data_IF_297568741776
#
_entry.id   IF_297568741776
#
_cell.length_a   1.000
_cell.length_b   1.000
_cell.length_c   1.000
_cell.angle_alpha   90.00
_cell.angle_beta   90.00
_cell.angle_gamma   90.00
#
_symmetry.space_group_name_H-M   'P 1'
#
loop_
_entity.id
_entity.type
_entity.pdbx_description
1 polymer ?
#
# COMPACT_ATOMS: atom_id res chain seq x y z
N UNK A 1 48.37 -5.65 11.95
CA UNK A 1 47.35 -4.49 10.95
C UNK A 1 46.36 -5.18 10.72
N UNK A 2 45.54 -6.31 10.30
CA UNK A 2 44.88 -6.73 9.44
C UNK A 2 43.12 -7.12 10.11
N UNK A 3 43.13 -7.01 11.48
CA UNK A 3 42.37 -7.37 12.17
C UNK A 3 40.94 -5.87 12.47
N UNK A 4 41.61 -4.56 12.23
CA UNK A 4 40.46 -3.72 11.99
C UNK A 4 40.17 -3.47 10.93
N UNK A 5 40.37 -3.91 9.52
CA UNK A 5 40.17 -3.92 8.60
C UNK A 5 38.59 -4.74 8.36
N UNK A 6 38.88 -6.03 9.11
CA UNK A 6 37.60 -7.13 8.94
C UNK A 6 36.48 -6.19 9.67
N UNK A 7 36.67 -5.85 10.65
CA UNK A 7 35.24 -5.54 11.13
C UNK A 7 35.20 -4.04 10.73
N UNK A 8 35.67 -3.30 10.36
CA UNK A 8 35.00 -2.13 9.41
C UNK A 8 34.21 -3.16 8.53
N UNK A 9 34.12 -3.59 7.92
CA UNK A 9 33.83 -4.26 6.63
C UNK A 9 32.76 -4.49 6.59
N UNK A 10 32.45 -5.38 7.86
CA UNK A 10 31.54 -6.31 8.72
C UNK A 10 30.09 -5.41 9.26
N UNK A 11 30.22 -4.30 9.72
CA UNK A 11 29.67 -3.09 9.94
C UNK A 11 29.17 -2.39 9.39
N UNK A 12 29.75 -2.29 7.57
CA UNK A 12 29.57 -1.83 6.45
C UNK A 12 28.29 -2.83 5.61
N UNK A 13 28.52 -3.39 5.99
CA UNK A 13 27.94 -4.85 5.58
C UNK A 13 26.12 -4.68 6.08
N UNK A 14 26.71 -4.66 7.63
CA UNK A 14 25.42 -4.78 8.25
C UNK A 14 24.46 -3.24 8.10
N UNK A 15 25.13 -2.94 8.17
CA UNK A 15 24.51 -1.12 7.89
C UNK A 15 24.23 -0.93 6.04
N UNK A 16 24.33 -2.10 5.09
CA UNK A 16 23.82 -2.33 3.71
C UNK A 16 22.42 -3.29 3.98
N UNK A 17 22.81 -4.20 5.16
CA UNK A 17 21.53 -5.41 5.15
C UNK A 17 20.15 -4.94 5.77
N UNK A 18 20.31 -3.72 7.22
CA UNK A 18 19.76 -2.61 7.60
C UNK A 18 18.70 -2.15 6.70
N UNK A 19 19.67 -0.77 6.40
CA UNK A 19 19.17 -0.19 5.18
C UNK A 19 18.43 -0.90 3.92
N UNK A 20 18.46 -2.13 3.33
CA UNK A 20 17.82 -2.99 2.67
C UNK A 20 16.55 -3.19 3.35
N UNK A 21 16.42 -3.91 4.42
CA UNK A 21 15.74 -3.99 5.24
C UNK A 21 14.58 -2.54 5.33
N UNK A 22 14.98 -1.55 6.25
CA UNK A 22 14.18 -0.43 6.12
C UNK A 22 13.37 -0.11 5.01
N UNK A 23 14.37 -0.51 3.41
CA UNK A 23 13.30 0.11 2.46
C UNK A 23 12.71 -0.76 1.96
N UNK A 24 12.75 -1.71 2.22
CA UNK A 24 12.02 -3.20 1.92
C UNK A 24 10.63 -2.98 2.46
N UNK A 25 10.72 -2.71 4.28
CA UNK A 25 9.61 -2.71 5.02
C UNK A 25 8.94 -1.05 4.62
N UNK A 26 9.47 -0.40 4.31
CA UNK A 26 8.59 1.17 4.00
C UNK A 26 7.76 1.09 2.59
N UNK A 27 8.67 0.23 1.60
CA UNK A 27 7.76 -0.15 0.41
C UNK A 27 6.60 -1.16 0.64
N UNK A 28 7.00 -1.94 1.26
CA UNK A 28 5.91 -2.97 1.46
C UNK A 28 4.85 -2.80 2.69
N UNK A 29 5.09 -2.09 3.81
CA UNK A 29 4.22 -2.20 5.31
C UNK A 29 4.38 -1.05 5.63
N UNK A 30 4.55 0.59 5.08
CA UNK A 30 4.53 1.18 6.17
C UNK A 30 3.32 1.61 6.70
N UNK A 31 3.10 1.57 8.27
CA UNK A 31 1.99 1.45 9.26
C UNK A 31 1.55 2.73 8.60
N UNK A 32 1.74 3.62 8.61
CA UNK A 32 1.05 5.17 7.97
C UNK A 32 0.18 4.85 6.34
N UNK A 33 -0.73 5.23 6.57
CA UNK A 33 -1.76 5.14 5.03
C UNK A 33 -1.12 6.36 4.18
N UNK A 34 0.04 5.89 3.77
CA UNK A 34 0.43 6.90 2.49
C UNK A 34 0.38 6.62 1.10
N UNK A 35 -0.65 7.41 1.05
CA UNK A 35 -0.94 7.53 -0.88
C UNK A 35 0.04 6.53 -1.93
N UNK A 36 -0.11 5.60 -2.37
CA UNK A 36 0.68 4.95 -3.40
C UNK A 36 2.09 5.49 -3.89
N UNK A 37 1.12 7.25 -4.55
CA UNK A 37 1.75 7.63 -5.19
C UNK A 37 2.94 8.57 -4.34
N UNK A 38 2.84 9.24 -3.03
CA UNK A 38 3.86 9.66 -2.57
C UNK A 38 4.91 8.22 -1.96
N UNK A 39 4.27 7.14 -1.86
CA UNK A 39 5.49 5.80 -1.70
C UNK A 39 6.10 5.97 -3.07
N UNK A 40 5.60 6.05 -4.50
CA UNK A 40 6.20 5.33 -5.67
C UNK A 40 7.57 6.93 -5.62
N UNK A 41 7.01 8.10 -5.50
CA UNK A 41 7.68 9.10 -5.71
C UNK A 41 9.12 9.44 -4.63
N UNK A 42 8.92 9.16 -3.33
CA UNK A 42 9.61 8.90 -2.24
C UNK A 42 10.40 7.84 -2.45
N UNK A 43 10.21 6.89 -3.13
CA UNK A 43 11.52 5.50 -3.28
C UNK A 43 11.92 6.50 -4.56
N UNK A 44 11.68 6.71 -5.65
CA UNK A 44 12.46 7.39 -6.79
C UNK A 44 13.61 8.36 -6.23
N UNK A 45 13.07 9.14 -5.50
CA UNK A 45 13.72 10.53 -5.00
C UNK A 45 15.06 9.83 -4.31
N UNK A 46 14.17 8.63 -3.36
CA UNK A 46 15.36 8.27 -2.26
C UNK A 46 16.38 7.66 -2.99
N UNK A 47 16.31 6.79 -4.46
CA UNK A 47 17.22 6.59 -5.49
C UNK A 47 18.10 7.50 -5.71
N UNK A 48 17.78 8.74 -6.21
CA UNK A 48 18.15 9.64 -6.89
C UNK A 48 19.47 10.35 -5.84
N UNK A 49 18.36 10.57 -4.75
CA UNK A 49 19.53 11.00 -3.50
C UNK A 49 20.50 10.17 -2.76
N UNK A 50 20.44 8.82 -2.79
CA UNK A 50 21.35 7.71 -2.61
C UNK A 50 22.39 7.91 -3.70
N UNK A 51 21.88 7.80 -4.86
CA UNK A 51 22.96 7.86 -6.21
C UNK A 51 24.02 9.05 -5.97
N UNK A 52 23.27 10.20 -5.67
CA UNK A 52 23.84 11.43 -5.40
C UNK A 52 24.84 11.56 -4.51
N UNK A 53 24.48 11.25 -3.65
CA UNK A 53 25.44 10.71 -1.89
C UNK A 53 27.10 10.72 -1.69
N UNK A 54 26.79 9.69 -3.57
CA UNK A 54 27.78 9.18 -3.75
C UNK A 54 29.10 9.71 -4.70
N UNK A 55 28.81 11.18 -4.90
CA UNK A 55 29.73 12.28 -5.10
C UNK A 55 30.38 12.87 -3.51
N UNK A 56 29.68 12.72 -2.61
CA UNK A 56 30.14 13.60 -0.92
C UNK A 56 30.87 12.27 -0.70
N UNK A 57 30.96 10.76 -1.01
CA UNK A 57 31.97 10.03 -0.35
C UNK A 57 33.30 10.08 -0.76
N UNK A 58 34.56 10.28 0.21
CA UNK A 58 35.50 10.58 -0.23
C UNK A 58 36.35 9.36 -0.67
N UNK A 59 36.20 7.67 -0.70
CA UNK A 59 36.93 7.04 -0.88
C UNK A 59 35.99 5.98 -1.56
N UNK A 60 36.26 5.08 -2.86
CA UNK A 60 35.93 4.07 -3.59
C UNK A 60 35.15 3.10 -2.67
N UNK A 61 35.35 2.91 -1.63
CA UNK A 61 34.82 1.60 -0.41
C UNK A 61 33.48 2.27 0.00
N UNK A 62 33.15 3.74 0.84
CA UNK A 62 31.92 4.01 0.44
C UNK A 62 31.15 4.25 -0.08
N UNK A 63 31.29 4.42 -1.59
CA UNK A 63 30.18 4.06 -3.08
C UNK A 63 29.82 3.06 -2.76
N UNK A 64 30.21 2.10 -2.46
CA UNK A 64 29.71 0.93 -2.66
C UNK A 64 27.89 0.74 -1.98
N UNK A 65 28.40 1.33 -0.79
CA UNK A 65 26.93 0.82 0.07
C UNK A 65 25.91 2.05 -0.62
N UNK A 66 25.85 2.94 -0.89
CA UNK A 66 25.63 4.23 -1.82
C UNK A 66 24.74 3.54 -2.77
N UNK A 67 25.48 3.12 -4.10
CA UNK A 67 25.09 2.53 -4.99
C UNK A 67 24.35 1.50 -5.10
N UNK A 68 24.67 0.19 -4.19
CA UNK A 68 23.43 -0.07 -3.46
C UNK A 68 22.17 0.28 -3.09
N UNK A 69 21.67 0.93 -2.08
CA UNK A 69 21.03 1.37 -1.66
C UNK A 69 19.95 2.39 -2.58
N UNK A 70 20.95 3.18 -3.48
CA UNK A 70 20.10 3.59 -4.67
C UNK A 70 19.61 2.47 -6.00
N UNK A 71 20.50 1.55 -6.27
CA UNK A 71 20.05 0.29 -7.04
C UNK A 71 18.64 0.08 -6.42
N UNK A 72 19.03 0.01 -5.20
CA UNK A 72 17.63 -1.40 -4.26
C UNK A 72 16.85 -0.35 -4.27
N UNK A 73 16.63 1.01 -3.99
CA UNK A 73 15.70 2.10 -3.78
C UNK A 73 14.75 1.61 -5.25
N UNK A 74 15.52 1.82 -6.41
CA UNK A 74 14.88 1.86 -7.50
C UNK A 74 14.45 0.96 -8.28
N UNK A 75 15.24 -0.81 -7.79
CA UNK A 75 13.98 -1.58 -8.15
C UNK A 75 12.79 -1.91 -7.23
N UNK A 76 12.78 -1.29 -5.53
CA UNK A 76 11.68 -1.35 -5.23
C UNK A 76 10.89 -0.80 -5.87
N UNK A 77 11.19 0.70 -5.88
CA UNK A 77 10.47 1.44 -6.79
C UNK A 77 9.54 1.27 -8.12
N UNK A 78 10.50 0.60 -9.08
CA UNK A 78 10.23 -0.19 -10.20
C UNK A 78 9.00 -1.10 -10.18
N UNK A 79 9.23 -2.12 -8.99
CA UNK A 79 7.99 -3.51 -8.79
C UNK A 79 6.81 -3.08 -8.17
N UNK A 80 7.19 -2.22 -7.29
CA UNK A 80 5.67 -1.19 -6.32
C UNK A 80 4.98 -0.32 -7.36
N UNK A 81 5.42 0.71 -8.57
CA UNK A 81 5.21 1.37 -8.84
C UNK A 81 4.28 0.43 -10.40
N UNK A 82 5.00 -0.95 -10.72
CA UNK A 82 4.19 -1.86 -11.87
C UNK A 82 3.01 -2.63 -11.55
N UNK A 83 3.34 -2.68 -10.00
CA UNK A 83 2.45 -3.91 -9.50
C UNK A 83 1.08 -2.77 -9.05
N UNK A 84 1.49 -1.72 -8.14
CA UNK A 84 0.48 -0.92 -7.96
C UNK A 84 -0.43 0.07 -9.14
N UNK A 85 0.15 0.23 -9.95
CA UNK A 85 -0.52 1.30 -11.29
C UNK A 85 -1.04 0.67 -11.73
N UNK A 86 -0.56 -0.96 -12.28
CA UNK A 86 -1.41 -2.05 -13.27
C UNK A 86 -1.01 -1.57 -14.61
N UNK A 87 0.11 -0.84 -15.02
CA UNK A 87 0.63 -0.67 -16.26
C UNK A 87 0.20 -1.59 -17.34
N UNK A 88 0.25 -1.38 -18.15
CA UNK A 88 -0.29 -2.48 -19.34
C UNK A 88 0.76 -3.46 -20.07
N UNK A 89 0.81 -4.76 -20.63
CA UNK A 89 2.06 -4.97 -21.17
C UNK A 89 3.31 -4.26 -21.86
N UNK A 90 2.84 -3.16 -22.51
CA UNK A 90 3.94 -2.67 -23.40
C UNK A 90 4.02 -1.25 -22.67
N UNK A 91 3.60 -0.83 -21.91
CA UNK A 91 4.59 0.26 -20.39
C UNK A 91 4.91 -0.23 -19.80
N UNK A 92 4.75 -1.62 -18.96
CA UNK A 92 5.90 -2.39 -18.55
C UNK A 92 7.13 -2.35 -19.13
N UNK A 93 7.23 -3.09 -20.57
CA UNK A 93 8.38 -3.75 -20.69
C UNK A 93 8.84 -2.40 -21.27
N UNK A 94 8.25 -1.23 -21.80
CA UNK A 94 9.24 0.03 -21.54
C UNK A 94 9.94 0.67 -20.59
N UNK A 95 9.17 0.32 -19.95
CA UNK A 95 9.79 0.75 -18.06
C UNK A 95 10.96 0.02 -17.53
N UNK A 96 10.74 -1.26 -18.00
CA UNK A 96 12.03 -2.15 -18.13
C UNK A 96 13.24 -1.96 -18.55
N UNK A 97 12.55 -1.76 -19.77
CA UNK A 97 13.66 -1.72 -21.25
C UNK A 97 14.39 -0.70 -20.86
N UNK A 98 13.68 0.63 -20.58
CA UNK A 98 14.73 1.89 -20.38
C UNK A 98 15.42 1.95 -19.31
N UNK A 99 14.60 1.27 -17.99
CA UNK A 99 15.77 1.31 -16.74
C UNK A 99 16.91 0.70 -17.00
N UNK A 100 16.78 -1.04 -18.37
CA UNK A 100 17.95 -1.65 -18.16
C UNK A 100 19.13 -0.95 -18.88
N UNK A 101 18.47 -0.03 -19.99
CA UNK A 101 19.37 1.10 -20.54
C UNK A 101 20.00 1.92 -20.18
N UNK A 102 19.19 2.50 -18.91
CA UNK A 102 19.89 3.70 -18.12
C UNK A 102 20.76 2.92 -17.12
N UNK A 103 20.81 2.01 -16.35
CA UNK A 103 21.95 1.68 -15.40
C UNK A 103 22.70 0.97 -16.60
N UNK A 104 22.58 0.52 -17.67
CA UNK A 104 24.20 -0.11 -18.78
C UNK A 104 24.55 1.58 -18.91
N UNK A 105 24.07 2.68 -19.14
CA UNK A 105 24.40 3.84 -19.33
C UNK A 105 25.47 4.14 -18.48
N UNK A 106 24.65 4.60 -17.31
CA UNK A 106 25.08 4.75 -15.96
C UNK A 106 26.52 4.18 -15.37
N UNK A 107 26.51 2.84 -16.12
CA UNK A 107 27.88 2.06 -15.52
C UNK A 107 28.48 2.16 -16.43
N UNK A 108 28.27 2.22 -17.22
CA UNK A 108 29.64 2.50 -18.68
C UNK A 108 30.50 3.70 -18.28
N UNK A 109 29.34 5.32 -17.84
CA UNK A 109 29.55 5.97 -17.59
C UNK A 109 30.51 6.69 -16.52
N UNK A 110 30.37 5.61 -15.32
CA UNK A 110 30.75 5.62 -14.12
C UNK A 110 32.08 4.71 -14.51
N UNK A 111 32.78 3.74 -15.51
CA UNK A 111 33.64 3.34 -15.51
C UNK A 111 34.33 3.61 -16.13
N UNK A 112 34.24 4.69 -16.84
CA UNK A 112 35.16 5.69 -17.97
C UNK A 112 35.36 7.06 -16.98
N UNK A 113 34.99 7.39 -15.46
CA UNK A 113 35.22 8.53 -15.25
C UNK A 113 34.76 9.44 -15.71
N UNK A 114 33.41 9.49 -16.59
CA UNK A 114 32.79 10.72 -17.57
C UNK A 114 31.63 11.26 -16.07
N UNK A 115 31.31 10.60 -15.29
CA UNK A 115 30.45 11.32 -14.53
C UNK A 115 31.23 10.95 -12.68
N UNK A 116 31.66 12.10 -12.82
CA UNK A 116 31.51 12.63 -10.96
C UNK A 116 31.28 13.79 -10.84
N UNK A 117 30.06 13.28 -10.37
CA UNK A 117 29.38 14.44 -9.39
C UNK A 117 29.97 15.53 -8.63
N UNK A 118 30.15 16.38 -8.92
CA UNK A 118 31.17 17.69 -8.10
C UNK A 118 30.50 17.63 -6.96
N UNK A 119 31.30 17.64 -5.42
CA UNK A 119 30.57 17.29 -3.93
C UNK A 119 29.81 18.40 -3.88
N UNK A 120 29.86 20.04 -4.25
CA UNK A 120 29.07 21.08 -4.28
C UNK A 120 27.41 20.58 -5.05
N UNK A 121 27.43 20.11 -5.87
CA UNK A 121 25.96 19.49 -6.60
C UNK A 121 26.03 18.78 -5.73
N UNK A 122 26.46 17.35 -5.56
CA UNK A 122 26.06 16.34 -4.49
C UNK A 122 25.46 16.95 -3.37
N UNK A 123 26.22 17.73 -2.22
CA UNK A 123 25.47 18.70 -1.41
C UNK A 123 24.36 18.68 -1.68
N UNK A 124 23.71 19.47 -2.39
CA UNK A 124 22.36 20.36 -2.58
C UNK A 124 21.21 19.30 -3.22
N UNK A 125 21.74 18.45 -3.99
CA UNK A 125 20.56 17.14 -4.20
C UNK A 125 20.69 16.51 -2.96
N UNK A 126 21.32 16.12 -2.26
CA UNK A 126 20.92 14.98 -1.63
C UNK A 126 20.21 15.76 -0.43
N UNK A 127 20.58 16.88 0.04
CA UNK A 127 19.56 18.17 1.13
C UNK A 127 18.29 18.37 0.27
N UNK A 128 18.44 18.62 -1.02
CA UNK A 128 16.89 18.69 -2.13
C UNK A 128 15.70 17.42 -0.88
N UNK A 129 16.57 16.29 -1.84
CA UNK A 129 16.21 15.04 -1.83
C UNK A 129 15.38 14.63 0.00
N UNK A 130 16.15 15.00 0.91
CA UNK A 130 15.63 15.28 2.21
C UNK A 130 14.50 15.98 2.38
N UNK A 131 14.50 17.08 1.89
CA UNK A 131 13.53 18.14 2.10
C UNK A 131 12.74 17.48 1.28
N UNK A 132 12.48 16.86 0.05
CA UNK A 132 11.37 16.56 -0.44
C UNK A 132 10.64 15.03 -0.07
N UNK A 133 11.29 14.22 0.32
CA UNK A 133 11.02 13.00 1.09
C UNK A 133 9.91 13.69 2.62
N UNK A 134 10.60 14.40 3.37
CA UNK A 134 10.24 14.77 4.12
C UNK A 134 9.07 15.67 3.78
N UNK A 135 8.99 16.65 3.19
CA UNK A 135 7.72 17.50 2.97
C UNK A 135 6.45 16.39 2.04
N UNK A 136 6.80 15.72 1.22
CA UNK A 136 6.01 15.06 0.24
C UNK A 136 5.33 14.09 1.65
N UNK A 137 6.08 13.08 2.78
CA UNK A 137 5.74 12.73 3.78
C UNK A 137 4.40 13.42 4.82
N UNK A 138 5.19 14.68 4.90
CA UNK A 138 4.01 15.51 5.77
C UNK A 138 2.85 15.69 5.31
N UNK A 139 2.93 16.02 3.66
CA UNK A 139 1.93 16.37 3.31
C UNK A 139 0.77 15.67 2.80
N UNK A 140 1.29 13.89 3.03
CA UNK A 140 0.13 12.74 2.55
C UNK A 140 -0.27 12.51 3.74
N UNK A 141 0.27 12.40 5.07
CA UNK A 141 0.00 11.91 6.46
C UNK A 141 -1.03 13.27 6.95
N UNK A 142 -0.93 14.58 6.65
CA UNK A 142 -1.78 15.54 7.00
C UNK A 142 -2.90 15.89 6.27
N UNK A 143 -3.07 14.85 5.37
CA UNK A 143 -4.06 14.69 4.23
C UNK A 143 -5.23 13.65 4.69
N UNK A 144 -6.58 14.18 4.44
CA UNK A 144 -7.94 13.59 5.23
C UNK A 144 -7.76 12.09 4.63
N UNK A 145 -7.82 10.97 5.30
CA UNK A 145 -8.05 9.80 5.04
C UNK A 145 -9.35 9.02 4.41
N UNK A 146 -9.56 8.60 3.27
CA UNK A 146 -10.70 8.00 2.65
C UNK A 146 -11.92 7.59 3.43
N UNK A 147 -12.85 7.89 3.84
CA UNK A 147 -14.07 7.84 4.77
C UNK A 147 -14.87 6.58 4.00
N UNK A 148 -15.40 5.81 4.88
CA UNK A 148 -16.30 4.79 4.70
C UNK A 148 -17.81 4.67 4.72
N UNK A 149 -18.49 5.17 4.06
CA UNK A 149 -20.20 5.17 4.89
C UNK A 149 -21.27 4.24 4.23
N UNK A 150 -21.35 3.28 5.06
CA UNK A 150 -22.17 2.23 4.96
C UNK A 150 -23.91 2.30 4.93
N UNK A 151 -24.82 2.19 4.02
CA UNK A 151 -26.41 2.27 3.45
C UNK A 151 -26.60 0.77 3.22
N UNK A 152 -27.78 0.41 4.60
CA UNK A 152 -28.34 -1.11 4.77
C UNK A 152 -29.55 -1.08 4.49
N UNK A 153 -29.98 -1.70 3.46
CA UNK A 153 -31.43 -2.34 3.00
C UNK A 153 -32.23 -2.42 4.06
N UNK A 154 -33.45 -1.58 4.03
CA UNK A 154 -34.63 -2.05 5.02
C UNK A 154 -34.56 -3.77 5.85
N UNK A 155 -35.10 -4.47 4.45
CA UNK A 155 -34.90 -5.69 4.21
C UNK A 155 -34.72 -6.53 3.05
N UNK A 156 -34.62 -7.76 3.25
CA UNK A 156 -33.49 -8.77 2.38
C UNK A 156 -34.86 -9.65 2.18
N UNK A 157 -34.80 -10.41 1.36
CA UNK A 157 -35.41 -12.02 1.07
C UNK A 157 -33.82 -12.83 0.80
N UNK A 158 -34.07 -13.57 1.50
CA UNK A 158 -32.05 -14.56 1.74
C UNK A 158 -33.03 -16.11 1.71
N UNK A 159 -32.06 -16.53 0.24
CA UNK A 159 -32.37 -17.78 0.07
C UNK A 159 -30.75 -18.75 0.50
N UNK A 160 -31.35 -19.66 1.39
CA UNK A 160 -29.99 -20.35 1.87
C UNK A 160 -28.80 -20.47 0.79
N UNK A 161 -27.78 -20.33 0.91
CA UNK A 161 -26.95 -20.83 0.36
C UNK A 161 -26.17 -19.17 -1.14
N UNK A 162 -27.20 -19.08 -1.28
CA UNK A 162 -27.38 -17.63 -2.25
C UNK A 162 -27.15 -16.05 -1.89
N UNK A 163 -25.99 -16.18 -2.40
CA UNK A 163 -25.68 -13.99 -2.41
C UNK A 163 -27.03 -13.41 -2.53
N UNK A 164 -27.20 -12.88 -1.76
CA UNK A 164 -27.99 -11.36 -1.52
C UNK A 164 -27.35 -10.33 -1.25
N UNK A 165 -27.48 -8.88 -1.93
CA UNK A 165 -26.89 -7.69 -1.54
C UNK A 165 -27.56 -7.22 -0.83
N UNK A 166 -27.06 -6.90 0.62
CA UNK A 166 -27.89 -6.13 1.76
C UNK A 166 -27.71 -4.87 2.14
N UNK A 167 -26.71 -4.16 1.34
CA UNK A 167 -26.36 -2.83 1.34
C UNK A 167 -25.83 -2.37 0.48
N UNK A 168 -25.16 -1.03 0.70
CA UNK A 168 -23.89 -0.37 -0.38
C UNK A 168 -22.56 -0.03 0.67
N UNK A 169 -21.64 -0.05 0.27
CA UNK A 169 -20.54 1.03 0.86
C UNK A 169 -19.86 1.77 0.09
N UNK A 170 -20.14 3.12 0.56
CA UNK A 170 -19.59 4.52 -0.51
C UNK A 170 -17.93 4.92 0.22
N UNK A 171 -17.59 4.83 -0.41
CA UNK A 171 -15.95 5.20 0.03
C UNK A 171 -15.69 6.69 -0.75
N UNK A 172 -15.38 7.91 -0.11
CA UNK A 172 -15.18 9.07 -0.47
C UNK A 172 -13.68 8.66 -0.02
N UNK A 173 -13.44 9.32 -1.10
CA UNK A 173 -11.38 10.07 -1.32
C UNK A 173 -11.61 11.58 -1.04
N UNK A 174 -11.71 12.54 -0.57
CA UNK A 174 -11.48 14.19 -0.49
C UNK A 174 -10.51 14.42 -0.50
N UNK A 175 -9.40 13.56 -0.57
CA UNK A 175 -7.62 14.13 -0.60
C UNK A 175 -7.60 14.08 -2.37
N UNK A 176 -6.66 14.74 -2.32
CA UNK A 176 -6.54 15.08 -4.28
C UNK A 176 -5.29 13.74 -4.61
N UNK A 177 -4.77 12.96 -3.20
CA UNK A 177 -4.07 11.71 -4.56
C UNK A 177 -5.19 11.09 -4.27
N UNK A 178 -4.42 9.65 -4.36
CA UNK A 178 -5.06 8.20 -4.47
C UNK A 178 -5.08 7.85 -3.08
N UNK A 179 -6.03 7.15 -2.25
CA UNK A 179 -6.01 6.79 -0.94
C UNK A 179 -6.19 5.15 -1.01
N UNK A 180 -5.41 4.01 0.00
CA UNK A 180 -5.89 3.04 -0.11
C UNK A 180 -6.95 2.49 0.56
N UNK A 181 -8.15 1.60 0.18
CA UNK A 181 -9.16 1.20 0.43
C UNK A 181 -9.10 0.74 1.52
N UNK A 182 -9.53 1.03 2.99
CA UNK A 182 -9.51 0.19 4.15
C UNK A 182 -11.04 -0.22 3.95
N UNK A 183 -11.53 -1.29 4.28
CA UNK A 183 -12.64 -1.21 4.03
C UNK A 183 -12.97 -1.96 5.84
N UNK A 184 -13.59 -1.15 6.61
CA UNK A 184 -14.19 -1.93 7.71
C UNK A 184 -14.81 -3.47 7.76
N UNK A 185 -14.08 -3.99 9.11
CA UNK A 185 -14.71 -5.55 8.87
C UNK A 185 -15.96 -5.76 9.24
N UNK A 186 -16.96 -6.03 8.32
CA UNK A 186 -18.46 -6.07 8.89
C UNK A 186 -18.36 -7.39 9.09
N UNK A 187 -19.15 -7.52 10.03
CA UNK A 187 -19.43 -8.78 10.58
C UNK A 187 -21.64 -8.98 10.62
N UNK A 188 -22.03 -9.71 10.33
CA UNK A 188 -23.21 -10.05 10.75
C UNK A 188 -23.68 -11.24 11.74
N UNK A 189 -24.79 -10.73 12.84
CA UNK A 189 -25.01 -11.68 13.11
C UNK A 189 -27.01 -12.10 13.43
N UNK A 190 -27.34 -13.35 13.62
CA UNK A 190 -28.96 -13.29 13.54
C UNK A 190 -28.81 -14.47 14.35
N UNK A 191 -30.54 -14.39 15.13
CA UNK A 191 -30.66 -15.21 16.00
C UNK A 191 -30.77 -16.85 15.33
N UNK A 192 -30.00 -17.87 16.50
CA UNK A 192 -30.41 -19.00 16.33
C UNK A 192 -28.73 -20.28 15.52
N UNK A 193 -29.20 -21.16 15.23
CA UNK A 193 -28.09 -21.64 14.49
C UNK A 193 -27.43 -21.26 13.00
N UNK A 194 -28.26 -20.26 11.98
CA UNK A 194 -28.16 -19.18 11.39
C UNK A 194 -26.71 -18.82 11.44
N UNK A 195 -26.03 -18.81 10.27
CA UNK A 195 -24.68 -17.88 9.88
C UNK A 195 -24.89 -17.06 8.90
N UNK A 196 -25.14 -15.77 9.11
CA UNK A 196 -24.59 -14.69 8.20
C UNK A 196 -22.83 -14.72 8.05
N UNK A 197 -22.93 -15.02 6.61
CA UNK A 197 -20.97 -14.41 6.30
C UNK A 197 -21.43 -13.25 5.34
N UNK A 198 -20.74 -11.81 5.15
CA UNK A 198 -20.70 -10.81 5.44
C UNK A 198 -19.34 -10.84 4.36
N UNK A 199 -19.04 -10.20 2.78
CA UNK A 199 -18.17 -9.67 2.01
C UNK A 199 -18.78 -8.71 1.24
N UNK A 200 -17.96 -7.28 0.82
CA UNK A 200 -17.65 -6.11 0.06
C UNK A 200 -17.28 -7.11 -1.00
N UNK A 201 -18.06 -7.28 -2.45
CA UNK A 201 -17.23 -7.33 -3.46
C UNK A 201 -15.95 -5.78 -4.01
N UNK A 202 -15.22 -6.43 -3.52
CA UNK A 202 -13.74 -5.72 -3.77
C UNK A 202 -13.39 -5.28 -5.29
N UNK A 203 -13.75 -3.91 -6.10
CA UNK A 203 -13.10 -3.74 -7.35
C UNK A 203 -11.91 -2.86 -7.01
N UNK A 204 -10.83 -3.04 -6.74
CA UNK A 204 -9.18 -2.34 -6.76
C UNK A 204 -9.18 -2.19 -5.35
N UNK A 205 -7.82 -1.66 -5.05
CA UNK A 205 -7.28 -0.96 -3.69
C UNK A 205 -7.09 -0.05 -3.54
N UNK A 206 -7.62 0.96 -4.38
CA UNK A 206 -7.65 2.56 -4.37
C UNK A 206 -8.77 3.35 -4.72
N UNK A 207 -9.07 4.25 -3.95
CA UNK A 207 -10.34 5.40 -4.24
C UNK A 207 -9.28 6.18 -4.95
N UNK A 208 -9.49 6.84 -6.19
CA UNK A 208 -9.03 8.16 -6.95
C UNK A 208 -8.97 9.73 -5.92
N UNK A 209 -7.71 10.08 -6.28
CA UNK A 209 -8.10 11.38 -5.54
C UNK A 209 -9.72 12.54 -6.21
N UNK A 210 -9.88 13.27 -5.30
CA UNK A 210 -11.39 14.08 -5.28
C UNK A 210 -12.49 12.83 -6.30
N UNK A 211 -12.47 11.57 -5.61
CA UNK A 211 -13.92 10.64 -6.10
C UNK A 211 -14.02 9.75 -5.03
N UNK A 212 -15.23 8.99 -5.31
CA UNK A 212 -16.12 8.40 -4.54
C UNK A 212 -16.77 7.09 -5.16
N UNK A 213 -16.32 5.76 -4.72
CA UNK A 213 -16.44 4.33 -5.21
C UNK A 213 -17.64 3.89 -4.72
N UNK A 214 -18.27 3.27 -4.87
CA UNK A 214 -19.74 2.22 -4.45
C UNK A 214 -19.57 1.14 -4.48
N UNK A 215 -19.51 0.23 -3.25
CA UNK A 215 -19.25 -1.34 -3.24
C UNK A 215 -20.24 -1.97 -2.82
N UNK A 216 -21.23 -2.90 -3.46
CA UNK A 216 -22.24 -3.76 -3.43
C UNK A 216 -21.87 -4.45 -1.71
N UNK A 217 -22.48 -4.50 -0.85
CA UNK A 217 -22.14 -5.56 0.39
C UNK A 217 -22.77 -6.38 0.51
N UNK A 218 -22.22 -8.00 0.07
CA UNK A 218 -23.59 -9.37 0.02
C UNK A 218 -23.17 -10.20 1.09
N UNK A 219 -24.35 -10.65 1.56
CA UNK A 219 -24.30 -11.51 2.51
C UNK A 219 -24.39 -13.08 1.59
N UNK A 220 -24.12 -14.21 2.66
CA UNK A 220 -24.48 -15.22 2.40
C UNK A 220 -24.98 -15.88 3.67
N UNK A 221 -26.96 -16.98 3.78
CA UNK A 221 -26.89 -17.13 4.89
C UNK A 221 -26.57 -18.79 5.06
N UNK A 222 -26.18 -19.39 5.87
CA UNK A 222 -26.06 -20.77 6.34
C UNK A 222 -26.72 -21.35 6.79
N UNK A 223 -27.49 -22.30 7.43
CA UNK A 223 -28.22 -23.11 8.68
C UNK A 223 -29.45 -22.76 8.68
N UNK A 224 -30.54 -22.87 8.01
CA UNK A 224 -31.69 -22.26 7.76
C UNK A 224 -31.92 -23.94 8.43
N UNK A 225 -32.81 -23.98 9.31
CA UNK A 225 -33.08 -25.30 10.28
C UNK A 225 -34.06 -25.49 9.78
N UNK A 226 -35.40 -25.46 8.44
CA UNK A 226 -36.16 -25.35 8.21
C UNK A 226 -36.78 -25.87 7.24
N UNK A 227 -37.56 -27.68 7.64
CA UNK A 227 -37.65 -28.35 6.72
C UNK A 227 -38.46 -28.21 4.79
N UNK A 228 -39.18 -26.92 4.66
CA UNK A 228 -39.85 -26.52 3.66
C UNK A 228 -39.27 -25.00 3.53
N UNK A 229 -38.30 -24.21 3.64
CA UNK A 229 -38.27 -23.02 3.39
C UNK A 229 -37.15 -22.85 2.90
N UNK A 230 -36.89 -22.37 1.56
CA UNK A 230 -35.64 -21.97 1.01
C UNK A 230 -35.01 -20.83 1.03
N UNK A 231 -36.13 -19.63 1.69
CA UNK A 231 -36.21 -18.35 1.65
C UNK A 231 -36.44 -17.74 2.73
N UNK A 232 -36.29 -16.55 3.42
CA UNK A 232 -36.68 -16.01 4.55
C UNK A 232 -36.48 -14.18 4.55
N UNK A 233 -37.41 -13.81 4.83
CA UNK A 233 -37.46 -12.58 5.12
C UNK A 233 -37.09 -12.18 6.35
N UNK A 234 -35.71 -11.43 6.16
CA UNK A 234 -35.42 -10.27 7.17
C UNK A 234 -35.04 -8.85 7.61
N UNK A 235 -35.37 -8.00 8.07
CA UNK A 235 -34.94 -6.73 8.58
C UNK A 235 -32.92 -6.94 8.89
N UNK A 236 -32.70 -5.91 8.12
CA UNK A 236 -31.45 -5.43 8.52
C UNK A 236 -31.16 -4.06 9.44
N UNK A 237 -30.30 -4.14 10.46
CA UNK A 237 -30.51 -2.97 11.32
C UNK A 237 -28.30 -3.16 11.45
N UNK A 238 -28.00 -1.74 11.41
CA UNK A 238 -26.78 -1.27 11.92
C UNK A 238 -27.01 -1.31 13.65
N UNK A 239 -25.88 -1.99 14.16
CA UNK A 239 -25.65 -2.11 15.82
C UNK A 239 -24.54 -1.99 16.17
N UNK A 240 -23.64 -1.50 17.18
CA UNK A 240 -22.65 -1.10 17.47
C UNK A 240 -21.96 -2.77 18.11
N UNK A 241 -22.54 -3.80 18.03
CA UNK A 241 -22.54 -5.01 18.66
C UNK A 241 -23.70 -5.86 18.10
N UNK A 242 -23.36 -7.83 18.06
CA UNK A 242 -23.92 -8.52 17.70
C UNK A 242 -25.58 -8.54 18.48
N UNK A 243 -26.56 -7.81 17.85
CA UNK A 243 -27.68 -8.01 18.71
C UNK A 243 -28.56 -9.19 18.19
N UNK A 244 -28.46 -10.52 18.64
CA UNK A 244 -29.37 -11.83 17.92
C UNK A 244 -31.22 -11.51 18.49
N UNK A 245 -31.68 -11.17 17.22
CA UNK A 245 -33.51 -11.15 17.19
C UNK A 245 -33.62 -12.06 16.17
N UNK A 246 -34.64 -12.39 16.18
CA UNK A 246 -35.60 -13.51 15.76
C UNK A 246 -36.49 -12.66 14.12
N UNK A 247 -35.86 -12.52 12.83
CA UNK A 247 -36.42 -11.87 11.75
C UNK A 247 -35.27 -11.00 11.55
N UNK A 248 -34.26 -10.84 12.56
CA UNK A 248 -33.50 -9.51 11.90
C UNK A 248 -32.15 -10.21 12.09
N UNK A 249 -31.18 -9.13 10.53
CA UNK A 249 -29.73 -9.16 10.57
C UNK A 249 -29.12 -8.05 11.32
N UNK A 250 -28.20 -8.15 12.29
CA UNK A 250 -27.87 -7.35 13.06
C UNK A 250 -25.86 -7.34 12.25
N UNK A 251 -25.90 -5.76 11.53
CA UNK A 251 -24.60 -5.85 11.08
C UNK A 251 -23.91 -4.55 11.93
N UNK A 252 -22.84 -5.38 12.25
CA UNK A 252 -21.82 -4.39 13.43
C UNK A 252 -20.34 -4.25 12.56
N UNK A 253 -19.56 -2.95 12.85
CA UNK A 253 -18.12 -3.34 12.69
C UNK A 253 -17.79 -3.91 13.76
N UNK A 254 -16.47 -4.68 13.40
CA UNK A 254 -15.48 -5.87 14.13
C UNK A 254 -15.12 -4.43 14.30
N UNK A 255 -14.48 -4.22 15.73
CA UNK A 255 -13.18 -3.17 16.29
C UNK A 255 -12.57 -4.67 16.48
N UNK A 256 -11.36 -4.33 15.49
CA UNK A 256 -10.29 -5.36 16.04
C UNK A 256 -9.98 -5.43 16.57
N UNK A 257 -10.23 -6.38 17.56
CA UNK A 257 -9.53 -7.39 18.77
C UNK A 257 -8.18 -7.66 18.18
N UNK A 258 -7.46 -6.69 18.74
CA UNK A 258 -5.60 -7.30 18.29
C UNK A 258 -5.60 -8.25 19.49
#
# INVERSE_FOLDING_TARGET
MSKGLASSTAFYLLGMVFGLFTILYFGMEVILEISPAVKSAILFIASITFFSATGLAESKWRNIPLYFLASVSYLIFAAYTLVRFNFGSAATFLILAGSTAAFLAAGYMINEKQVAIPEKKARYIVIAGIILITGLFLFDVSGPQAEADLTLRNSVNMTQGEETAIGTVQITNDFILPRAIELPEYRACTEGPSRVNMYAEREGETVQGKSKIEMELKARLYGLKTENRTSQAFTIRETDRCVEKEGQISVYESQGLD
#
